data_IF_692365819207
#
_entry.id   IF_692365819207
#
_cell.length_a   1.000
_cell.length_b   1.000
_cell.length_c   1.000
_cell.angle_alpha   90.00
_cell.angle_beta   90.00
_cell.angle_gamma   90.00
#
_symmetry.space_group_name_H-M   'P 1'
#
loop_
_entity.id
_entity.type
_entity.pdbx_description
1 polymer ?
#
# COMPACT_ATOMS: atom_id res chain seq x y z
N UNK A 1 -6.79 -16.32 0.97
CA UNK A 1 -5.46 -15.89 1.45
C UNK A 1 -4.31 -16.73 2.56
N UNK A 2 -3.25 -16.96 2.40
CA UNK A 2 -2.39 -17.70 3.19
C UNK A 2 -2.68 -19.18 3.52
N UNK A 3 -3.93 -19.75 3.02
CA UNK A 3 -4.65 -21.44 3.77
C UNK A 3 -3.86 -22.25 3.45
N UNK A 4 -2.74 -22.09 2.58
CA UNK A 4 -1.50 -23.46 2.83
C UNK A 4 -0.68 -23.00 3.69
N UNK A 5 0.00 -22.00 4.10
CA UNK A 5 1.10 -21.51 5.00
C UNK A 5 0.37 -21.63 5.97
N UNK A 6 -0.43 -21.27 6.61
CA UNK A 6 -1.14 -21.38 7.79
C UNK A 6 -1.36 -22.71 8.42
N UNK A 7 -1.68 -23.56 7.54
CA UNK A 7 -1.79 -24.97 7.74
C UNK A 7 -0.80 -25.42 8.38
N UNK A 8 0.49 -25.28 8.03
CA UNK A 8 2.61 -25.54 8.45
C UNK A 8 2.58 -24.59 9.45
N UNK A 9 1.96 -23.71 9.55
CA UNK A 9 2.96 -22.14 10.64
C UNK A 9 1.54 -21.43 11.38
N UNK A 10 1.15 -22.36 12.68
CA UNK A 10 -0.07 -21.72 13.31
C UNK A 10 0.03 -20.19 13.51
N UNK A 11 1.27 -19.56 13.96
CA UNK A 11 1.72 -18.55 13.80
C UNK A 11 0.60 -17.38 13.77
N UNK A 12 0.47 -17.95 11.81
CA UNK A 12 -0.50 -17.07 11.03
C UNK A 12 -1.76 -16.90 11.42
N UNK A 13 -2.18 -18.29 12.00
CA UNK A 13 -3.53 -17.93 12.89
C UNK A 13 -3.43 -17.28 14.10
N UNK A 14 -2.70 -17.09 15.00
CA UNK A 14 -2.69 -16.79 15.85
C UNK A 14 -2.59 -15.10 15.66
N UNK A 15 -1.84 -14.83 14.61
CA UNK A 15 -1.74 -13.15 13.97
C UNK A 15 -3.35 -12.86 14.00
N UNK A 16 -4.06 -13.37 12.78
CA UNK A 16 -5.22 -13.21 12.62
C UNK A 16 -6.16 -12.81 13.71
N UNK A 17 -5.93 -13.79 14.88
CA UNK A 17 -6.79 -13.87 16.18
C UNK A 17 -6.58 -12.72 17.06
N UNK A 18 -5.14 -12.26 17.07
CA UNK A 18 -4.95 -11.10 17.67
C UNK A 18 -5.88 -9.50 17.00
N UNK A 19 -5.71 -9.78 15.48
CA UNK A 19 -6.09 -8.20 14.62
C UNK A 19 -7.70 -8.97 14.90
N UNK A 20 -8.54 -10.04 14.44
CA UNK A 20 -10.02 -9.90 15.11
C UNK A 20 -10.03 -9.71 15.96
N UNK A 21 -9.65 -9.61 17.25
CA UNK A 21 -9.91 -9.28 18.91
C UNK A 21 -10.00 -7.84 19.14
N UNK A 22 -9.32 -7.08 17.88
CA UNK A 22 -8.96 -5.61 18.00
C UNK A 22 -10.03 -5.27 17.01
N UNK A 23 -10.35 -5.84 16.16
CA UNK A 23 -11.82 -5.58 15.16
C UNK A 23 -12.91 -5.82 15.70
N UNK A 24 -12.87 -6.14 16.29
CA UNK A 24 -14.53 -7.39 16.36
C UNK A 24 -15.34 -7.74 15.73
N UNK A 25 -14.63 -8.63 14.72
CA UNK A 25 -14.96 -9.45 14.15
C UNK A 25 -14.22 -10.50 13.45
N UNK A 26 -14.59 -11.82 13.29
CA UNK A 26 -13.18 -12.66 12.69
C UNK A 26 -12.86 -12.81 11.22
N UNK A 27 -11.40 -12.07 11.07
CA UNK A 27 -11.34 -11.63 10.30
C UNK A 27 -10.60 -12.74 9.25
N UNK A 28 -10.04 -13.76 10.24
CA UNK A 28 -9.57 -15.14 9.70
C UNK A 28 -10.99 -15.61 8.26
N UNK A 29 -11.86 -16.11 9.34
CA UNK A 29 -13.33 -15.80 8.55
C UNK A 29 -12.97 -15.13 7.40
N UNK A 30 -13.50 -14.21 7.47
CA UNK A 30 -13.32 -13.40 5.83
C UNK A 30 -12.32 -13.53 4.98
N UNK A 31 -11.54 -13.77 5.49
CA UNK A 31 -10.13 -13.76 4.72
C UNK A 31 -10.09 -15.46 3.84
N UNK A 32 -10.50 -16.68 4.42
CA UNK A 32 -10.61 -17.63 4.24
C UNK A 32 -11.70 -18.28 3.66
N UNK A 33 -13.11 -17.59 4.08
CA UNK A 33 -14.54 -17.98 3.90
C UNK A 33 -15.27 -17.39 2.90
N UNK A 34 -14.79 -15.74 3.17
CA UNK A 34 -15.45 -14.84 2.10
C UNK A 34 -16.47 -14.87 3.31
N UNK A 35 -17.75 -13.14 2.83
CA UNK A 35 -18.11 -13.20 1.34
C UNK A 35 -16.64 -12.46 0.86
N UNK A 36 -16.58 -12.32 -0.55
CA UNK A 36 -15.96 -11.65 -0.91
C UNK A 36 -15.65 -10.37 -1.32
N UNK A 37 -17.50 -10.22 -1.93
CA UNK A 37 -18.04 -8.58 -2.02
C UNK A 37 -17.63 -7.89 -0.50
N UNK A 38 -17.29 -8.33 0.64
CA UNK A 38 -16.95 -7.90 2.42
C UNK A 38 -16.09 -7.90 1.95
N UNK A 39 -14.99 -8.58 1.40
CA UNK A 39 -13.77 -8.31 1.13
C UNK A 39 -12.66 -7.64 0.47
N UNK A 40 -13.95 -7.29 -0.79
CA UNK A 40 -13.48 -5.96 -1.59
C UNK A 40 -13.27 -4.54 -1.06
N UNK A 41 -14.77 -4.54 -0.24
CA UNK A 41 -14.22 -3.45 0.70
C UNK A 41 -13.48 -3.00 1.36
N UNK A 42 -12.58 -1.58 0.83
CA UNK A 42 -11.43 -0.64 1.28
C UNK A 42 -11.21 -1.34 2.63
N UNK A 43 -12.72 -1.07 3.42
CA UNK A 43 -12.26 -1.26 4.95
C UNK A 43 -11.92 -2.36 5.78
N UNK A 44 -12.34 -3.30 4.75
CA UNK A 44 -11.69 -5.12 5.06
C UNK A 44 -10.50 -5.07 4.27
N UNK A 45 -10.10 -4.93 3.49
CA UNK A 45 -8.87 -5.81 2.36
C UNK A 45 -7.80 -4.60 3.72
N UNK A 46 -7.67 -3.83 3.77
CA UNK A 46 -6.77 -2.99 4.22
C UNK A 46 -6.06 -4.00 5.64
N UNK A 47 -7.35 -3.90 6.53
CA UNK A 47 -6.61 -4.64 7.74
C UNK A 47 -6.22 -5.91 7.23
N UNK A 48 -7.07 -6.88 6.76
CA UNK A 48 -6.87 -8.34 5.93
C UNK A 48 -5.59 -8.40 5.54
N UNK A 49 -4.97 -7.68 4.62
CA UNK A 49 -3.68 -6.91 4.21
C UNK A 49 -2.33 -6.93 5.14
N UNK A 50 -2.94 -5.50 5.90
CA UNK A 50 -1.92 -5.82 6.86
C UNK A 50 -1.68 -7.15 7.65
N UNK A 51 -2.67 -7.88 8.39
CA UNK A 51 -2.45 -8.26 8.87
C UNK A 51 -1.77 -9.80 8.48
N UNK A 52 -1.81 -9.92 7.18
CA UNK A 52 -1.62 -11.20 6.70
C UNK A 52 -0.34 -10.77 6.33
N UNK A 53 0.53 -9.49 5.94
CA UNK A 53 1.70 -9.49 6.06
C UNK A 53 2.87 -9.60 7.11
N UNK A 54 1.91 -8.76 8.30
CA UNK A 54 2.92 -9.24 9.36
C UNK A 54 3.25 -10.69 10.02
N UNK A 55 1.86 -11.37 9.39
CA UNK A 55 1.87 -13.17 10.23
C UNK A 55 2.61 -13.64 8.88
N UNK A 56 2.78 -13.34 7.66
CA UNK A 56 4.35 -13.39 6.95
C UNK A 56 5.84 -13.57 7.83
N UNK A 57 5.82 -12.10 8.03
CA UNK A 57 6.60 -11.38 8.47
C UNK A 57 7.06 -12.15 9.79
N UNK A 58 5.90 -12.60 10.86
CA UNK A 58 6.47 -12.97 11.95
C UNK A 58 7.40 -14.73 11.94
N UNK A 59 6.18 -15.23 10.76
CA UNK A 59 6.74 -16.60 10.52
C UNK A 59 7.99 -16.83 9.99
N UNK A 60 8.57 -15.85 8.87
CA UNK A 60 9.95 -15.60 8.35
C UNK A 60 11.13 -15.37 9.44
N UNK A 61 10.71 -13.98 10.27
CA UNK A 61 11.69 -14.18 10.62
C UNK A 61 11.97 -15.05 12.09
N UNK A 62 11.21 -16.06 12.32
CA UNK A 62 11.43 -17.11 13.08
C UNK A 62 11.94 -18.13 12.38
N UNK A 63 12.08 -18.53 11.03
CA UNK A 63 12.60 -19.31 10.17
C UNK A 63 13.92 -19.40 9.99
N UNK A 64 14.48 -17.84 9.76
CA UNK A 64 15.33 -17.36 9.19
C UNK A 64 16.46 -16.46 10.41
N UNK A 65 16.35 -16.21 11.91
CA UNK A 65 16.33 -15.94 12.76
C UNK A 65 17.23 -14.00 12.03
N UNK A 66 16.62 -13.67 11.37
CA UNK A 66 17.09 -12.63 10.69
C UNK A 66 15.95 -11.17 10.92
N UNK A 67 16.64 -10.16 10.70
CA UNK A 67 15.69 -8.69 10.53
C UNK A 67 16.60 -7.96 9.34
N UNK A 68 15.17 -7.29 8.32
CA UNK A 68 15.23 -6.66 7.24
C UNK A 68 15.99 -5.47 7.82
N UNK A 69 17.52 -5.14 6.92
CA UNK A 69 18.03 -3.78 6.60
C UNK A 69 16.97 -2.83 6.22
N UNK A 70 16.33 -2.79 5.93
CA UNK A 70 14.91 -2.05 5.99
C UNK A 70 13.88 -1.95 4.87
N UNK A 71 12.87 -1.49 5.11
CA UNK A 71 11.56 -1.66 4.94
C UNK A 71 10.29 -0.80 4.25
N UNK A 72 9.82 -1.18 3.00
CA UNK A 72 8.70 -0.06 2.44
C UNK A 72 8.03 -0.96 2.13
N UNK A 73 6.70 -0.33 1.90
CA UNK A 73 5.15 -0.49 1.71
C UNK A 73 4.31 0.30 0.97
N UNK A 74 3.71 -0.20 0.18
CA UNK A 74 2.46 0.52 -1.36
C UNK A 74 1.78 1.22 -0.45
N UNK A 75 1.34 2.16 -0.17
CA UNK A 75 0.21 2.45 0.19
C UNK A 75 -0.44 2.09 1.48
N UNK A 76 -0.97 1.25 1.92
CA UNK A 76 -1.50 0.43 2.85
C UNK A 76 0.08 -0.17 3.42
N UNK A 77 0.48 -0.64 2.74
CA UNK A 77 1.74 -1.19 2.88
C UNK A 77 2.42 -0.85 3.80
N UNK A 78 2.60 0.66 3.83
CA UNK A 78 3.43 1.36 5.19
C UNK A 78 2.87 0.94 6.14
N UNK A 79 2.05 0.95 6.75
CA UNK A 79 1.64 0.53 7.77
C UNK A 79 1.56 -1.10 8.42
N UNK A 80 2.04 -1.77 7.07
CA UNK A 80 1.64 -3.04 7.27
C UNK A 80 3.92 -2.73 7.86
N UNK A 81 4.71 -2.27 7.11
CA UNK A 81 6.06 -2.10 7.00
C UNK A 81 6.22 -1.25 8.53
N UNK A 82 5.78 -0.43 8.46
CA UNK A 82 5.63 0.36 10.72
C UNK A 82 5.41 -0.65 11.58
N UNK A 83 4.43 -1.89 11.36
CA UNK A 83 4.06 -2.91 12.51
C UNK A 83 4.86 -4.07 12.50
N UNK A 84 5.33 -4.04 11.11
CA UNK A 84 7.22 -4.98 11.24
C UNK A 84 8.07 -4.62 11.95
N UNK A 85 8.16 -3.09 11.97
CA UNK A 85 9.33 -2.36 12.71
C UNK A 85 9.39 -1.61 14.07
N UNK A 86 7.80 -2.50 14.43
CA UNK A 86 7.44 -2.54 16.21
C UNK A 86 7.13 -0.88 16.60
N UNK A 87 6.33 0.16 15.08
CA UNK A 87 6.10 1.53 15.38
C UNK A 87 4.69 1.48 16.16
N UNK A 88 4.00 0.05 15.16
CA UNK A 88 2.64 0.03 15.97
C UNK A 88 2.33 -1.39 16.29
N UNK A 89 1.56 -1.45 17.24
CA UNK A 89 1.07 -2.95 17.68
C UNK A 89 0.19 -2.87 16.54
N UNK A 90 0.16 -4.42 16.40
CA UNK A 90 -1.04 -5.20 15.26
C UNK A 90 -2.12 -4.43 15.62
N UNK A 91 -2.98 -4.55 16.56
CA UNK A 91 -4.14 -3.84 17.58
C UNK A 91 -4.30 -2.79 16.87
N UNK A 92 -3.38 -1.97 17.04
CA UNK A 92 -3.68 -0.48 16.44
C UNK A 92 -3.31 -0.07 14.87
N UNK A 93 -2.40 -1.23 14.23
CA UNK A 93 -2.19 -1.30 12.64
C UNK A 93 -3.93 -1.90 12.06
N UNK A 94 -4.41 -2.78 13.07
CA UNK A 94 -5.38 -3.40 12.12
C UNK A 94 -6.93 -1.94 12.24
N UNK A 95 -7.35 -1.52 13.68
CA UNK A 95 -7.68 -0.08 13.93
C UNK A 95 -7.51 0.42 12.70
N UNK A 96 -6.45 0.78 12.93
CA UNK A 96 -5.92 2.53 11.57
C UNK A 96 -6.56 1.95 10.48
N UNK A 97 -6.26 0.88 10.07
CA UNK A 97 -6.08 0.75 8.70
C UNK A 97 -7.65 0.07 8.25
N UNK A 98 -8.44 -0.19 8.81
CA UNK A 98 -9.84 -0.12 8.88
C UNK A 98 -10.20 0.77 8.87
N UNK A 99 -9.76 1.95 9.79
CA UNK A 99 -10.30 3.00 9.92
C UNK A 99 -10.23 3.79 8.56
N UNK A 100 -9.05 3.95 8.34
CA UNK A 100 -8.52 4.34 6.68
C UNK A 100 -8.93 4.22 5.18
N UNK A 101 -9.47 2.51 5.60
CA UNK A 101 -10.37 2.32 4.01
C UNK A 101 -11.53 2.61 4.48
N UNK A 102 -12.33 2.54 5.70
CA UNK A 102 -13.19 3.16 5.43
C UNK A 102 -14.03 5.02 4.93
N UNK A 103 -12.68 5.50 6.04
CA UNK A 103 -12.70 7.12 5.71
C UNK A 103 -12.57 7.27 3.97
N UNK A 104 -11.57 6.62 3.23
CA UNK A 104 -11.20 6.83 1.91
C UNK A 104 -12.08 6.94 1.28
N UNK A 105 -13.32 5.72 1.43
CA UNK A 105 -14.10 5.06 1.01
C UNK A 105 -15.16 5.92 0.62
N UNK A 106 -15.42 7.38 1.92
CA UNK A 106 -16.27 8.26 2.32
C UNK A 106 -16.13 9.41 1.95
N UNK A 107 -14.44 9.59 1.99
CA UNK A 107 -14.22 11.31 1.55
C UNK A 107 -14.88 11.41 -0.11
N UNK A 108 -15.22 11.11 -0.77
CA UNK A 108 -15.86 11.19 -2.29
C UNK A 108 -17.07 10.35 -2.40
N UNK A 109 -18.68 10.63 -2.79
CA UNK A 109 -19.45 9.77 -2.91
C UNK A 109 -19.14 8.97 -4.11
N UNK A 110 -19.63 8.10 -4.01
CA UNK A 110 -19.63 6.70 -4.93
C UNK A 110 -19.91 7.50 -6.21
N UNK A 111 -19.39 7.05 -7.52
CA UNK A 111 -19.14 7.54 -8.99
C UNK A 111 -18.83 9.10 -9.02
N UNK A 112 -18.44 9.56 -8.43
CA UNK A 112 -17.89 10.77 -8.12
C UNK A 112 -16.39 10.96 -8.57
N UNK A 113 -15.78 9.84 -8.51
CA UNK A 113 -14.11 9.46 -8.19
C UNK A 113 -13.60 8.60 -9.03
N UNK A 114 -12.60 8.43 -9.21
CA UNK A 114 -12.62 6.89 -10.11
C UNK A 114 -10.49 7.31 -10.02
N UNK A 115 -9.97 5.78 -10.47
CA UNK A 115 -8.49 5.49 -10.54
C UNK A 115 -8.29 5.07 -12.27
N UNK A 116 -7.02 4.65 -12.99
CA UNK A 116 -6.69 4.73 -13.67
C UNK A 116 -5.12 4.70 -14.21
N UNK A 117 -4.57 3.09 -14.87
CA UNK A 117 -3.15 2.96 -14.91
C UNK A 117 -3.25 3.07 -16.44
N UNK A 118 -1.86 3.74 -15.96
CA UNK A 118 -1.35 4.35 -17.32
C UNK A 118 -0.16 3.61 -17.67
N UNK A 119 0.33 2.78 -18.91
CA UNK A 119 1.23 2.11 -19.33
C UNK A 119 2.42 2.62 -20.72
N UNK A 120 3.32 2.59 -20.46
CA UNK A 120 4.29 3.06 -21.62
C UNK A 120 4.17 4.73 -21.84
N UNK A 121 4.10 5.43 -21.14
CA UNK A 121 4.74 6.79 -21.43
C UNK A 121 5.62 7.20 -20.50
N UNK A 122 6.68 8.43 -20.02
CA UNK A 122 7.30 8.81 -18.99
C UNK A 122 6.39 9.30 -18.05
N UNK A 123 6.78 9.37 -16.88
CA UNK A 123 5.92 10.04 -15.51
C UNK A 123 5.83 11.68 -16.24
N UNK A 124 6.64 12.32 -16.53
CA UNK A 124 6.48 13.35 -17.13
C UNK A 124 4.83 13.72 -17.93
N UNK A 125 5.31 13.15 -19.41
CA UNK A 125 4.07 13.31 -20.01
C UNK A 125 3.01 12.93 -19.37
N UNK A 126 2.95 11.92 -18.24
CA UNK A 126 1.54 11.52 -17.83
C UNK A 126 1.06 12.84 -16.67
N UNK A 127 1.85 13.23 -15.93
CA UNK A 127 2.12 14.54 -15.19
C UNK A 127 1.22 15.54 -15.93
N UNK A 128 2.36 15.61 -16.86
CA UNK A 128 1.86 17.45 -17.52
C UNK A 128 0.46 17.38 -18.26
N UNK A 129 -0.32 15.77 -18.65
CA UNK A 129 -1.29 16.16 -19.88
C UNK A 129 -2.49 16.31 -18.45
N UNK A 130 -2.42 15.49 -17.35
CA UNK A 130 -3.00 15.54 -16.46
C UNK A 130 -3.59 16.82 -15.69
N UNK A 131 -2.26 17.43 -15.51
CA UNK A 131 -2.11 19.20 -14.98
C UNK A 131 -2.75 19.89 -15.95
N UNK A 132 -3.00 19.90 -17.52
CA UNK A 132 -3.30 20.68 -18.30
C UNK A 132 -4.73 20.51 -18.54
N UNK A 133 -5.25 19.03 -18.05
CA UNK A 133 -6.70 19.26 -18.14
C UNK A 133 -7.45 19.21 -16.61
N UNK A 134 -6.79 19.51 -15.53
CA UNK A 134 -7.24 19.54 -14.51
C UNK A 134 -7.65 21.26 -13.86
N UNK A 135 -8.74 21.13 -13.11
CA UNK A 135 -8.97 22.17 -12.31
C UNK A 135 -9.72 22.34 -11.43
N UNK A 136 -10.08 22.91 -10.38
CA UNK A 136 -10.89 22.95 -9.00
C UNK A 136 -12.10 21.66 -9.12
N UNK A 137 -12.92 21.98 -9.91
CA UNK A 137 -14.40 20.69 -10.66
C UNK A 137 -13.96 19.88 -10.97
N UNK A 138 -12.86 19.77 -11.36
CA UNK A 138 -12.50 18.56 -12.89
C UNK A 138 -10.93 18.51 -12.62
N UNK A 139 -10.33 17.74 -11.41
CA UNK A 139 -9.20 17.14 -10.92
C UNK A 139 -8.71 15.61 -11.72
N UNK A 140 -7.88 15.86 -11.94
CA UNK A 140 -6.77 14.43 -12.26
C UNK A 140 -5.53 14.75 -12.46
N UNK A 141 -5.01 13.91 -11.29
CA UNK A 141 -3.21 13.82 -10.76
C UNK A 141 -2.59 12.52 -11.34
N UNK A 142 -1.45 12.19 -11.66
CA UNK A 142 -0.63 11.27 -11.00
C UNK A 142 -0.52 10.75 -9.99
N UNK A 143 -1.06 10.04 -9.49
CA UNK A 143 -1.16 9.10 -7.58
C UNK A 143 0.16 7.89 -7.80
N UNK A 144 0.27 7.07 -8.43
CA UNK A 144 1.15 6.36 -8.21
C UNK A 144 2.25 5.62 -9.07
N UNK A 145 3.45 6.39 -8.76
CA UNK A 145 4.72 6.31 -9.64
C UNK A 145 5.48 4.43 -9.42
N UNK A 146 4.79 3.85 -10.04
CA UNK A 146 5.34 2.64 -9.97
C UNK A 146 6.27 1.98 -10.37
N UNK A 147 6.90 2.46 -11.69
CA UNK A 147 7.84 2.10 -12.09
C UNK A 147 8.27 2.85 -13.48
N UNK A 148 9.12 2.47 -14.01
CA UNK A 148 9.33 3.40 -15.54
C UNK A 148 8.19 3.05 -16.26
N UNK A 149 7.58 4.10 -16.71
CA UNK A 149 6.22 4.06 -17.51
C UNK A 149 5.65 3.37 -16.73
N UNK A 150 4.73 3.26 -15.89
CA UNK A 150 3.71 2.78 -15.11
C UNK A 150 3.48 3.71 -14.36
N UNK A 151 2.65 4.29 -14.45
CA UNK A 151 1.81 5.62 -13.29
C UNK A 151 0.10 5.06 -13.16
N UNK A 152 -0.21 5.62 -12.20
CA UNK A 152 -1.84 5.45 -12.29
C UNK A 152 -2.16 6.68 -11.50
N UNK A 153 -2.98 7.12 -12.66
CA UNK A 153 -3.76 8.89 -12.49
C UNK A 153 -5.14 8.12 -11.60
N UNK A 154 -5.68 9.61 -10.56
CA UNK A 154 -6.85 9.49 -9.59
C UNK A 154 -7.33 10.88 -10.40
N UNK A 155 -8.76 10.71 -9.72
CA UNK A 155 -9.05 12.43 -10.03
C UNK A 155 -10.80 12.36 -9.72
N UNK A 156 -11.84 13.34 -10.26
CA UNK A 156 -12.83 13.33 -10.73
C UNK A 156 -13.27 12.21 -11.86
N UNK A 157 -14.86 11.57 -11.73
CA UNK A 157 -14.51 10.39 -12.90
C UNK A 157 -14.72 11.11 -14.52
N UNK A 158 -14.94 11.86 -14.55
CA UNK A 158 -15.55 12.86 -15.85
C UNK A 158 -13.62 12.80 -16.13
N UNK A 159 -12.80 13.82 -15.01
CA UNK A 159 -11.69 14.15 -15.47
C UNK A 159 -10.32 12.66 -15.72
N UNK A 160 -10.61 11.84 -14.94
CA UNK A 160 -9.91 10.33 -15.33
C UNK A 160 -10.31 9.88 -16.80
N UNK A 161 -11.50 10.15 -17.02
CA UNK A 161 -11.68 9.42 -18.86
C UNK A 161 -11.37 10.29 -19.72
N UNK A 162 -11.49 11.97 -19.56
CA UNK A 162 -10.53 12.47 -20.41
C UNK A 162 -8.85 12.57 -21.04
N UNK A 163 -9.03 12.15 -19.24
CA UNK A 163 -6.67 12.04 -19.04
C UNK A 163 -6.88 10.69 -20.15
N UNK A 164 -8.13 9.63 -19.73
CA UNK A 164 -7.50 8.21 -20.51
C UNK A 164 -7.42 8.20 -21.98
N UNK A 165 -8.54 9.06 -22.83
CA UNK A 165 -8.27 9.33 -24.56
C UNK A 165 -7.24 10.34 -24.40
N UNK A 166 -6.76 11.75 -23.52
CA UNK A 166 -5.80 11.95 -24.58
C UNK A 166 -4.48 11.24 -24.06
N UNK A 167 -4.41 10.29 -22.94
CA UNK A 167 -2.98 9.53 -22.72
C UNK A 167 -2.98 8.79 -23.66
N UNK A 168 -4.13 8.14 -24.46
CA UNK A 168 -4.15 7.62 -25.48
C UNK A 168 -3.46 8.09 -27.05
N UNK A 169 -3.62 9.28 -27.21
CA UNK A 169 -3.90 10.10 -28.40
C UNK A 169 -1.99 10.40 -27.97
N UNK A 170 -1.79 10.64 -27.48
CA UNK A 170 -0.02 10.62 -27.01
C UNK A 170 0.49 9.37 -26.68
N UNK A 171 0.03 8.14 -27.24
CA UNK A 171 0.99 7.10 -27.49
C UNK A 171 0.89 6.20 -26.13
N UNK A 172 -0.14 6.01 -25.06
CA UNK A 172 -0.17 5.31 -23.65
C UNK A 172 -0.14 4.14 -24.27
N UNK A 173 0.55 3.18 -24.40
CA UNK A 173 0.46 1.43 -24.52
C UNK A 173 -0.54 1.00 -24.14
N UNK A 174 -0.80 1.45 -22.70
CA UNK A 174 -2.26 0.36 -22.18
C UNK A 174 -2.73 2.11 -21.46
N UNK A 175 -3.90 2.05 -21.49
CA UNK A 175 -4.57 3.06 -20.32
C UNK A 175 -6.14 2.86 -20.50
N UNK A 176 -6.63 2.33 -18.81
CA UNK A 176 -7.24 1.47 -18.44
C UNK A 176 -7.82 1.66 -16.96
N UNK A 177 -9.01 1.70 -16.38
CA UNK A 177 -9.55 2.23 -15.44
C UNK A 177 -9.78 0.95 -14.30
N UNK A 178 -8.95 1.40 -12.76
CA UNK A 178 -9.00 0.56 -12.37
C UNK A 178 -10.20 0.26 -11.22
N UNK A 179 -10.82 -0.91 -10.97
CA UNK A 179 -12.39 -1.55 -10.38
C UNK A 179 -12.25 -0.64 -8.84
N UNK A 180 -12.14 0.90 -8.93
CA UNK A 180 -11.96 1.53 -7.71
C UNK A 180 -12.84 2.65 -8.02
N UNK A 181 -13.98 3.39 -6.68
CA UNK A 181 -14.42 4.46 -6.73
C UNK A 181 -14.22 5.39 -6.65
N UNK A 182 -12.74 5.34 -5.76
CA UNK A 182 -12.64 6.40 -4.82
C UNK A 182 -11.15 6.69 -5.27
N UNK A 183 -10.78 8.35 -5.67
CA UNK A 183 -9.82 8.83 -6.03
C UNK A 183 -8.63 9.25 -5.23
N UNK A 184 -7.79 7.85 -4.56
CA UNK A 184 -6.96 7.83 -3.57
C UNK A 184 -5.78 8.69 -4.31
N UNK A 185 -5.32 8.91 -2.93
CA UNK A 185 -3.57 9.72 -3.04
C UNK A 185 -4.17 11.29 -3.99
N UNK A 186 -5.20 11.93 -3.35
CA UNK A 186 -5.96 12.83 -4.17
C UNK A 186 -5.55 14.02 -2.79
N UNK A 187 -5.84 15.21 -3.63
CA UNK A 187 -5.96 16.28 -1.95
C UNK A 187 -7.48 16.02 -2.17
N UNK A 188 -8.37 15.21 -3.12
CA UNK A 188 -10.35 15.01 -2.83
C UNK A 188 -10.41 13.62 -1.67
N UNK A 189 -9.33 13.32 -0.83
CA UNK A 189 -8.69 12.66 -0.15
C UNK A 189 -9.00 13.51 1.08
N UNK A 190 -8.92 14.61 1.40
CA UNK A 190 -8.64 15.91 2.43
C UNK A 190 -9.31 15.43 3.36
N UNK A 191 -10.81 15.10 3.86
CA UNK A 191 -12.11 14.54 4.59
C UNK A 191 -11.38 13.18 5.52
N UNK A 192 -10.35 11.85 4.71
CA UNK A 192 -10.01 11.31 5.20
C UNK A 192 -8.89 11.39 6.06
N UNK A 193 -8.07 12.37 5.19
CA UNK A 193 -6.70 12.61 5.78
C UNK A 193 -7.26 13.23 7.41
N UNK A 194 -7.98 13.76 7.85
CA UNK A 194 -8.98 14.99 8.82
C UNK A 194 -9.01 13.58 9.79
N UNK A 195 -9.64 12.62 9.10
CA UNK A 195 -10.18 11.20 10.44
C UNK A 195 -8.86 10.95 10.83
N UNK A 196 -7.86 10.22 10.07
CA UNK A 196 -6.89 9.75 10.13
C UNK A 196 -5.79 10.99 11.18
N UNK A 197 -5.60 11.76 11.23
CA UNK A 197 -5.14 12.62 11.58
C UNK A 197 -5.56 12.53 13.51
N UNK A 198 -6.79 12.52 13.97
CA UNK A 198 -7.47 12.41 14.80
C UNK A 198 -7.21 11.44 15.29
N UNK A 199 -7.14 10.53 14.57
CA UNK A 199 -7.36 8.43 15.17
C UNK A 199 -5.55 8.37 15.75
N UNK A 200 -4.99 9.31 14.85
CA UNK A 200 -3.83 8.60 15.71
C UNK A 200 -3.05 9.63 17.46
N UNK A 201 -4.13 10.23 17.32
CA UNK A 201 -3.79 10.39 18.96
C UNK A 201 -4.15 9.66 19.93
N UNK A 202 -4.64 8.43 19.48
CA UNK A 202 -5.05 7.38 20.64
C UNK A 202 -4.28 6.53 20.24
N UNK A 203 -3.02 6.35 19.79
CA UNK A 203 -2.45 5.15 19.16
C UNK A 203 -1.10 5.40 20.05
N UNK A 204 -0.34 4.87 20.57
CA UNK A 204 0.94 4.53 21.12
C UNK A 204 1.89 4.04 19.98
N UNK A 205 2.92 5.44 19.55
CA UNK A 205 4.02 5.24 18.82
C UNK A 205 5.10 5.26 19.60
N UNK A 206 6.13 3.75 18.39
CA UNK A 206 7.48 3.63 19.26
C UNK A 206 8.10 4.15 17.70
N UNK A 207 10.04 4.33 18.15
CA UNK A 207 10.74 4.39 17.25
C UNK A 207 10.83 3.59 16.37
N UNK A 208 11.54 2.96 15.14
CA UNK A 208 11.37 1.82 13.79
C UNK A 208 12.74 0.68 14.65
N UNK A 209 12.59 -0.13 15.22
CA UNK A 209 13.49 -1.07 14.76
C UNK A 209 14.33 -1.17 13.56
N UNK A 210 14.08 -1.44 12.67
CA UNK A 210 14.69 -0.87 11.36
C UNK A 210 14.34 0.06 10.75
N UNK A 211 15.32 0.65 9.66
CA UNK A 211 14.74 1.82 8.68
C UNK A 211 13.10 1.93 7.85
N UNK A 212 12.22 2.49 7.51
CA UNK A 212 11.08 2.25 6.90
C UNK A 212 10.91 3.66 6.26
N UNK A 213 10.77 3.40 4.76
CA UNK A 213 10.68 4.55 3.90
C UNK A 213 9.71 4.51 3.36
N UNK A 214 9.08 6.34 3.90
CA UNK A 214 7.73 6.99 3.24
C UNK A 214 7.59 6.86 1.81
N UNK A 215 6.25 6.72 1.96
CA UNK A 215 5.57 6.65 0.18
C UNK A 215 5.80 8.02 0.10
N UNK A 216 5.54 9.25 0.74
CA UNK A 216 5.59 10.70 0.20
C UNK A 216 6.31 11.32 -0.58
N UNK A 217 7.69 11.24 0.23
CA UNK A 217 8.50 12.00 0.23
C UNK A 217 10.33 10.88 -0.25
N UNK A 218 9.71 9.39 -0.40
CA UNK A 218 10.47 8.26 -0.28
C UNK A 218 12.17 8.16 0.39
N UNK A 219 12.05 9.20 1.57
CA UNK A 219 12.71 9.30 2.60
C UNK A 219 12.91 8.50 3.45
N UNK A 220 13.94 7.96 4.84
CA UNK A 220 13.81 7.33 5.97
C UNK A 220 12.90 7.55 6.64
N UNK A 221 11.83 7.28 7.27
CA UNK A 221 10.84 7.60 8.66
C UNK A 221 11.94 7.34 9.68
N UNK A 222 12.19 8.56 10.57
CA UNK A 222 13.39 8.27 12.01
C UNK A 222 12.28 8.95 13.24
N UNK A 223 11.30 9.15 13.22
CA UNK A 223 10.94 9.35 14.42
C UNK A 223 8.91 9.35 14.57
N UNK A 224 8.84 9.54 16.15
CA UNK A 224 6.97 9.01 15.55
C UNK A 224 6.46 10.09 15.25
N UNK A 225 7.04 11.42 15.28
CA UNK A 225 6.21 12.45 14.88
C UNK A 225 6.51 12.98 13.43
N UNK A 226 7.86 12.81 12.51
CA UNK A 226 7.95 12.32 11.49
C UNK A 226 6.56 11.22 10.66
N UNK A 227 6.96 10.21 10.90
CA UNK A 227 5.85 8.96 10.78
C UNK A 227 4.48 9.30 11.00
N UNK A 228 3.75 10.19 11.61
CA UNK A 228 2.21 10.63 11.98
C UNK A 228 2.36 11.70 10.85
N UNK A 229 3.50 12.52 11.11
CA UNK A 229 2.82 13.55 9.74
C UNK A 229 3.11 13.01 8.16
N UNK A 230 3.78 12.04 7.94
CA UNK A 230 3.89 11.31 6.52
C UNK A 230 3.05 10.32 6.66
N UNK A 231 2.16 9.81 7.19
CA UNK A 231 1.07 9.27 7.01
C UNK A 231 -0.13 9.56 7.02
N UNK A 232 -0.63 10.85 7.98
CA UNK A 232 -1.29 12.08 7.67
C UNK A 232 -1.21 12.56 5.95
N UNK A 233 0.14 12.93 5.40
CA UNK A 233 -0.02 13.44 4.24
C UNK A 233 -0.04 12.22 2.83
N UNK A 234 0.14 11.04 3.34
CA UNK A 234 0.42 9.93 2.55
C UNK A 234 -1.14 10.13 2.03
N UNK A 235 -2.37 10.38 2.67
CA UNK A 235 -3.78 10.02 2.35
C UNK A 235 -4.18 10.82 1.12
N UNK A 236 -3.37 12.35 0.69
CA UNK A 236 -3.72 13.18 -0.16
C UNK A 236 -2.73 13.23 -1.10
N UNK A 237 -1.10 12.44 -0.81
CA UNK A 237 0.04 12.64 -1.57
C UNK A 237 0.15 11.56 -2.34
N UNK A 238 0.53 11.53 -3.48
CA UNK A 238 0.99 10.34 -4.33
C UNK A 238 2.09 9.03 -3.98
N UNK A 239 2.30 8.11 -3.83
CA UNK A 239 2.78 7.20 -3.67
C UNK A 239 4.34 7.17 -4.59
N UNK A 240 5.15 7.67 -4.17
CA UNK A 240 6.76 7.27 -4.83
C UNK A 240 7.13 6.34 -5.00
N UNK A 241 6.27 5.45 -5.21
CA UNK A 241 7.43 3.81 -5.35
C UNK A 241 8.27 3.72 -5.51
N UNK A 242 9.00 3.82 -7.28
CA UNK A 242 9.74 4.28 -7.79
C UNK A 242 11.39 5.15 -7.19
N UNK A 243 10.84 5.59 -6.25
CA UNK A 243 11.68 6.90 -5.29
C UNK A 243 11.99 5.49 -3.62
N UNK A 244 11.04 4.95 -3.41
CA UNK A 244 11.13 4.21 -1.98
C UNK A 244 12.13 3.01 -2.77
N UNK A 245 12.06 2.49 -3.46
CA UNK A 245 12.80 1.40 -4.47
C UNK A 245 14.41 2.01 -4.27
N UNK A 246 14.65 3.09 -4.71
CA UNK A 246 15.73 3.72 -4.91
C UNK A 246 16.20 3.46 -3.32
N UNK A 247 15.89 4.33 -3.02
CA UNK A 247 16.27 5.17 -1.40
C UNK A 247 16.33 3.65 -0.60
N UNK A 248 15.68 2.28 -0.76
CA UNK A 248 15.95 1.14 -0.39
C UNK A 248 17.45 0.59 -0.70
N UNK A 249 17.62 0.79 -2.39
CA UNK A 249 18.56 0.55 -2.68
C UNK A 249 20.36 1.41 -2.03
N UNK A 250 20.23 2.24 -1.89
CA UNK A 250 20.69 3.52 -1.38
C UNK A 250 21.09 3.12 0.09
N UNK A 251 20.41 2.21 0.30
CA UNK A 251 20.86 1.52 2.51
C UNK A 251 21.24 0.41 2.22
N UNK A 252 21.58 0.11 1.18
CA UNK A 252 22.24 -1.06 0.49
C UNK A 252 21.46 -2.46 0.66
N UNK A 253 20.27 -2.15 0.08
CA UNK A 253 19.21 -3.48 0.38
C UNK A 253 20.00 -4.06 -1.38
N UNK A 254 20.29 -5.29 -1.54
CA UNK A 254 20.57 -5.94 -2.66
C UNK A 254 19.50 -7.42 -3.07
N UNK A 255 18.65 -7.25 -1.91
CA UNK A 255 17.47 -8.66 -2.57
C UNK A 255 16.34 -8.13 -1.70
N UNK A 256 15.38 -8.57 -2.41
CA UNK A 256 13.88 -7.77 -1.94
C UNK A 256 12.97 -9.03 -1.35
N UNK A 257 12.20 -9.14 -0.59
CA UNK A 257 10.84 -9.85 0.00
C UNK A 257 9.86 -9.45 -0.26
N UNK A 258 8.95 -9.57 -0.66
CA UNK A 258 7.53 -9.34 -0.61
C UNK A 258 6.67 -9.91 0.19
N UNK A 259 6.73 -9.44 1.71
CA UNK A 259 5.92 -9.79 3.27
C UNK A 259 4.15 -9.85 2.45
N UNK A 260 3.63 -10.21 1.76
CA UNK A 260 1.72 -10.12 1.71
C UNK A 260 0.84 -11.33 0.66
N UNK A 261 0.03 -11.11 0.76
CA UNK A 261 -0.61 -11.85 -0.51
C UNK A 261 -0.37 -11.57 -1.92
N UNK A 262 0.06 -12.22 -2.51
CA UNK A 262 0.13 -12.19 -4.16
C UNK A 262 1.67 -11.73 -4.27
N UNK A 263 1.86 -11.08 -5.56
CA UNK A 263 3.17 -10.87 -6.05
C UNK A 263 3.61 -9.59 -6.81
N UNK A 264 2.55 -8.49 -6.52
CA UNK A 264 2.21 -7.45 -7.30
C UNK A 264 3.60 -6.46 -7.13
N UNK A 265 4.25 -6.29 -5.69
CA UNK A 265 5.26 -5.34 -5.79
C UNK A 265 6.48 -6.47 -5.95
N UNK A 266 6.73 -7.59 -6.15
CA UNK A 266 7.73 -8.22 -7.35
C UNK A 266 7.56 -7.75 -8.13
N UNK A 267 6.42 -8.15 -9.00
CA UNK A 267 6.76 -7.64 -10.54
C UNK A 267 6.73 -6.22 -10.73
N UNK A 268 6.90 -5.03 -9.62
CA UNK A 268 7.15 -3.80 -9.70
C UNK A 268 8.46 -3.75 -9.81
N UNK A 269 9.27 -4.57 -8.56
CA UNK A 269 10.52 -4.54 -8.25
C UNK A 269 11.55 -4.72 -9.55
N UNK A 270 10.85 -5.64 -10.23
CA UNK A 270 11.40 -6.43 -11.45
C UNK A 270 11.10 -5.32 -12.90
N UNK A 271 9.70 -4.16 -12.79
CA UNK A 271 10.15 -2.71 -14.10
C UNK A 271 11.18 -2.16 -13.62
N UNK A 272 11.32 -1.62 -12.07
CA UNK A 272 12.19 -1.00 -11.84
C UNK A 272 13.49 -0.85 -11.79
N UNK A 273 13.74 -2.21 -11.27
CA UNK A 273 15.21 -2.46 -11.50
C UNK A 273 15.63 -4.77 -11.50
N UNK A 274 15.79 -5.02 -12.95
CA UNK A 274 15.90 -6.22 -13.04
C UNK A 274 17.05 -6.79 -12.46
N UNK A 275 18.20 -6.22 -11.81
CA UNK A 275 19.44 -6.54 -11.19
C UNK A 275 18.99 -7.16 -9.74
N UNK A 276 17.99 -6.46 -9.34
CA UNK A 276 17.49 -7.05 -8.16
C UNK A 276 16.80 -7.91 -7.92
N UNK A 277 17.28 -9.23 -7.01
CA UNK A 277 16.01 -10.34 -7.20
C UNK A 277 14.69 -9.44 -6.07
N UNK A 278 13.87 -9.89 -6.65
CA UNK A 278 12.60 -9.94 -5.50
C UNK A 278 11.39 -10.92 -5.40
N UNK A 279 11.40 -11.36 -4.56
CA UNK A 279 9.99 -12.72 -4.54
C UNK A 279 9.58 -12.46 -3.60
N UNK A 280 8.19 -12.95 -3.73
CA UNK A 280 7.04 -13.16 -3.03
C UNK A 280 7.27 -14.34 -1.47
N UNK A 281 7.05 -13.99 -0.59
CA UNK A 281 6.91 -14.93 0.94
C UNK A 281 5.71 -15.70 1.26
N UNK A 282 4.48 -15.62 0.54
CA UNK A 282 3.54 -16.14 0.52
C UNK A 282 3.22 -17.39 0.61
N UNK A 283 3.92 -18.25 -0.16
CA UNK A 283 3.73 -20.11 -0.05
C UNK A 283 4.73 -20.18 1.01
N UNK A 284 4.42 -21.66 1.57
CA UNK A 284 5.24 -22.29 2.49
C UNK A 284 6.76 -22.33 1.97
N UNK A 285 6.74 -23.07 0.48
CA UNK A 285 8.09 -23.13 0.19
C UNK A 285 8.96 -21.99 0.01
N UNK A 286 8.53 -20.98 0.44
CA UNK A 286 9.13 -19.71 -0.30
C UNK A 286 9.35 -18.65 1.04
N UNK A 287 8.28 -19.52 1.99
CA UNK A 287 8.75 -19.48 3.98
C UNK A 287 9.79 -19.81 3.64
N UNK A 288 10.45 -21.21 3.76
CA UNK A 288 11.26 -21.76 3.83
C UNK A 288 12.66 -21.93 3.27
N UNK A 289 12.69 -21.00 2.09
CA UNK A 289 13.50 -21.06 1.02
C UNK A 289 14.57 -19.73 1.37
N UNK A 290 15.84 -20.26 1.77
CA UNK A 290 17.19 -19.42 2.20
C UNK A 290 17.12 -17.66 1.42
N UNK A 291 17.94 -17.00 2.18
CA UNK A 291 18.27 -15.79 1.89
C UNK A 291 18.85 -15.30 0.86
#
# INVERSE_FOLDING_TARGET
MLAEAAVAYPQIRETFSEASEALGYDLWALVSGGPSETLELTEFTQPALLTASVALFRVFCSLHDCRPAAAAGHSLGEYSALACAGVLSLADGARLTRQRGAAMQAAVPAGQGGMAVIIGLPDAVVTDTCTSLSSETHFVAGVNFNGPGQVVIAGHEAAVDDALDALKDVGARRAMRLPVSAPFHTPLMGPASDVMAEAFDDVAWSSPQFPVVSNVDGAVLTSPEAIRSSLVRQVTAPVLWTQCMSTLRSLGCDHFLECGPGSVLSGLSKRIDKTVPCRSIETQAALEAEI
#
